data_IF_375735126843
#
_entry.id   IF_375735126843
#
_cell.length_a   1.000
_cell.length_b   1.000
_cell.length_c   1.000
_cell.angle_alpha   90.00
_cell.angle_beta   90.00
_cell.angle_gamma   90.00
#
_symmetry.space_group_name_H-M   'P 1'
#
loop_
_entity.id
_entity.type
_entity.pdbx_description
1 polymer ?
#
# COMPACT_ATOMS: atom_id res chain seq x y z
N UNK A 1 -23.41 -5.19 -5.98
CA UNK A 1 -22.71 -4.28 -6.09
C UNK A 1 -22.54 -3.67 -7.49
N UNK A 2 -21.89 -2.11 -7.67
CA UNK A 2 -21.66 -1.82 -8.88
C UNK A 2 -20.57 -0.95 -8.92
N UNK A 3 -19.64 -1.01 -9.14
CA UNK A 3 -18.59 0.18 -9.39
C UNK A 3 -18.61 0.69 -11.21
N UNK A 4 -18.05 1.86 -11.18
CA UNK A 4 -17.72 2.70 -12.18
C UNK A 4 -16.84 3.16 -12.17
N UNK A 5 -15.34 3.14 -13.00
CA UNK A 5 -14.24 4.30 -12.84
C UNK A 5 -14.11 4.57 -14.29
N UNK A 6 -14.01 6.40 -14.35
CA UNK A 6 -13.66 6.81 -15.49
C UNK A 6 -12.62 7.54 -15.27
N UNK A 7 -11.52 7.54 -16.00
CA UNK A 7 -9.78 8.18 -15.71
C UNK A 7 -9.56 8.86 -17.24
N UNK A 8 -8.80 10.45 -17.19
CA UNK A 8 -8.59 10.64 -18.60
C UNK A 8 -7.36 11.40 -18.22
N UNK A 9 -6.63 11.21 -18.90
CA UNK A 9 -5.22 11.56 -19.00
C UNK A 9 -4.63 12.67 -19.98
N UNK A 10 -4.47 13.78 -19.56
CA UNK A 10 -3.46 14.82 -20.80
C UNK A 10 -2.01 14.83 -20.51
N UNK A 11 -1.55 14.59 -21.33
CA UNK A 11 -0.22 14.60 -21.34
C UNK A 11 0.99 15.79 -22.36
N UNK A 12 1.57 16.23 -21.71
CA UNK A 12 2.31 17.06 -22.66
C UNK A 12 3.93 16.68 -22.64
N UNK A 13 4.21 16.54 -23.98
CA UNK A 13 5.77 16.65 -23.77
C UNK A 13 6.75 17.17 -23.26
N UNK A 14 6.63 17.81 -22.39
CA UNK A 14 7.62 19.17 -21.96
C UNK A 14 7.01 19.41 -20.77
N UNK A 15 8.04 20.09 -19.68
CA UNK A 15 7.84 20.70 -18.35
C UNK A 15 7.37 21.78 -18.54
N UNK A 16 5.36 22.05 -18.28
CA UNK A 16 5.05 22.98 -17.64
C UNK A 16 4.86 23.50 -16.26
N UNK A 17 5.80 24.92 -16.31
CA UNK A 17 5.93 25.26 -14.71
C UNK A 17 5.81 26.32 -15.21
N UNK A 18 5.14 27.25 -14.13
CA UNK A 18 4.54 28.17 -14.55
C UNK A 18 5.73 29.64 -13.79
N UNK A 19 5.83 29.02 -12.80
CA UNK A 19 7.10 30.06 -12.28
C UNK A 19 8.91 30.01 -12.70
N UNK A 20 8.71 28.90 -13.68
CA UNK A 20 10.20 28.43 -14.37
C UNK A 20 10.56 29.28 -15.34
N UNK A 21 11.34 29.66 -15.61
CA UNK A 21 12.10 31.19 -16.99
C UNK A 21 11.93 30.24 -18.09
N UNK A 22 11.88 30.02 -19.21
CA UNK A 22 11.72 29.67 -20.30
C UNK A 22 12.79 28.84 -20.79
N UNK A 23 14.06 29.77 -20.67
CA UNK A 23 15.43 28.85 -21.02
C UNK A 23 15.64 28.06 -19.84
N UNK A 24 15.53 28.10 -18.88
CA UNK A 24 15.52 26.76 -18.08
C UNK A 24 14.27 25.50 -18.08
N UNK A 25 13.61 25.95 -18.47
CA UNK A 25 12.65 24.85 -19.04
C UNK A 25 12.80 24.13 -20.69
N UNK A 26 13.56 24.63 -21.52
CA UNK A 26 14.09 24.39 -22.26
C UNK A 26 15.65 23.00 -22.14
N UNK A 27 16.09 23.00 -20.57
CA UNK A 27 17.42 21.93 -20.88
C UNK A 27 16.71 20.86 -19.35
N UNK A 28 14.97 21.65 -19.34
CA UNK A 28 14.70 20.37 -18.62
C UNK A 28 13.77 18.93 -19.40
N UNK A 29 14.44 17.72 -18.92
CA UNK A 29 14.09 16.50 -20.52
C UNK A 29 13.03 16.21 -19.01
N UNK A 30 11.38 16.25 -19.65
CA UNK A 30 10.71 15.16 -18.95
C UNK A 30 9.15 15.86 -19.55
N UNK A 31 7.87 15.39 -19.22
CA UNK A 31 6.89 15.34 -19.49
C UNK A 31 5.95 16.13 -18.26
N UNK A 32 4.68 16.60 -18.57
CA UNK A 32 3.88 16.70 -17.99
C UNK A 32 2.31 16.58 -17.69
N UNK A 33 1.68 16.03 -16.80
CA UNK A 33 0.51 15.09 -16.74
C UNK A 33 -0.34 16.01 -16.10
N UNK A 34 -1.75 16.03 -16.44
CA UNK A 34 -3.23 16.56 -16.10
C UNK A 34 -3.75 14.91 -16.09
N UNK A 35 -4.37 14.53 -14.61
CA UNK A 35 -4.81 12.95 -14.57
C UNK A 35 -5.91 14.05 -13.99
N UNK A 36 -7.35 13.82 -14.32
CA UNK A 36 -8.80 13.35 -13.84
C UNK A 36 -9.23 11.67 -13.51
N UNK A 37 -9.62 11.19 -12.11
CA UNK A 37 -10.09 10.17 -12.01
C UNK A 37 -11.65 10.06 -11.31
N UNK A 38 -12.75 9.74 -12.15
CA UNK A 38 -13.71 9.65 -11.19
C UNK A 38 -14.37 8.22 -11.03
N UNK A 39 -14.39 7.73 -9.70
CA UNK A 39 -14.98 6.27 -9.38
C UNK A 39 -15.99 6.11 -8.75
N UNK A 40 -17.08 5.60 -8.88
CA UNK A 40 -18.33 5.50 -8.21
C UNK A 40 -18.96 4.52 -7.74
N UNK A 41 -18.78 3.90 -6.71
CA UNK A 41 -18.93 2.62 -6.13
C UNK A 41 -20.34 2.34 -5.10
N UNK A 42 -21.30 1.99 -5.72
CA UNK A 42 -22.64 1.66 -4.99
C UNK A 42 -22.70 0.04 -3.76
N UNK A 43 -22.62 -0.11 -3.34
CA UNK A 43 -22.90 -1.18 -1.86
C UNK A 43 -24.10 -1.03 -1.44
N UNK A 44 -24.67 -2.37 -0.50
CA UNK A 44 -25.98 -2.06 0.23
C UNK A 44 -25.54 -1.64 0.86
N UNK A 45 -24.67 -1.55 2.06
CA UNK A 45 -23.79 -1.10 2.85
C UNK A 45 -23.72 0.67 3.24
N UNK A 46 -23.82 1.11 1.54
CA UNK A 46 -23.71 2.86 1.40
C UNK A 46 -22.71 2.84 -0.13
N UNK A 47 -23.22 4.03 -0.28
CA UNK A 47 -22.79 5.11 -1.99
C UNK A 47 -21.40 5.50 -1.59
N UNK A 48 -20.07 5.50 -2.21
CA UNK A 48 -18.78 6.04 -2.14
C UNK A 48 -19.00 6.68 -3.91
N UNK A 49 -18.67 8.02 -3.67
CA UNK A 49 -18.03 8.72 -4.90
C UNK A 49 -16.41 9.17 -4.57
N UNK A 50 -15.55 9.09 -5.39
CA UNK A 50 -14.32 9.84 -5.05
C UNK A 50 -13.69 10.40 -6.61
N UNK A 51 -13.16 11.15 -6.42
CA UNK A 51 -13.03 12.40 -7.71
C UNK A 51 -11.10 12.28 -6.87
N UNK A 52 -10.65 12.29 -8.01
CA UNK A 52 -9.14 12.89 -8.18
C UNK A 52 -8.78 13.22 -8.74
N UNK A 53 -8.31 14.77 -8.87
CA UNK A 53 -7.55 15.34 -9.86
C UNK A 53 -6.02 15.18 -9.54
N UNK A 54 -4.73 15.42 -10.39
CA UNK A 54 -3.57 15.10 -9.68
C UNK A 54 -2.81 16.11 -11.32
N UNK A 55 -1.54 16.65 -11.00
CA UNK A 55 -0.90 17.43 -11.70
C UNK A 55 0.56 17.43 -11.59
N UNK A 56 1.04 16.70 -12.50
CA UNK A 56 2.47 15.59 -12.33
C UNK A 56 3.57 15.76 -13.17
N UNK A 57 4.26 15.99 -13.15
CA UNK A 57 5.72 15.81 -13.18
C UNK A 57 6.35 14.40 -13.46
N UNK A 58 6.80 14.53 -14.75
CA UNK A 58 7.70 12.93 -15.13
C UNK A 58 8.91 12.91 -15.25
N UNK A 59 9.90 12.38 -15.17
CA UNK A 59 11.12 12.50 -15.92
C UNK A 59 11.74 11.25 -15.63
N UNK A 60 12.43 10.67 -17.12
CA UNK A 60 12.86 9.88 -17.41
C UNK A 60 14.16 9.68 -17.96
N UNK A 61 15.61 8.46 -17.24
CA UNK A 61 16.60 8.86 -18.22
C UNK A 61 16.93 8.41 -19.38
N UNK A 62 17.82 8.74 -20.26
CA UNK A 62 17.76 7.81 -21.65
C UNK A 62 17.91 6.52 -21.50
N UNK A 63 18.60 6.48 -20.71
CA UNK A 63 19.11 4.98 -20.18
C UNK A 63 17.89 3.97 -19.85
N UNK A 64 16.65 4.51 -19.62
CA UNK A 64 15.34 4.03 -18.78
C UNK A 64 15.67 3.74 -17.41
N UNK A 65 17.03 4.20 -16.97
CA UNK A 65 17.48 3.48 -15.22
C UNK A 65 16.87 3.98 -14.25
N UNK A 66 16.45 5.36 -14.50
CA UNK A 66 16.19 6.37 -13.65
C UNK A 66 14.70 7.21 -14.12
N UNK A 67 13.62 6.64 -13.02
CA UNK A 67 12.71 7.63 -13.42
C UNK A 67 11.68 7.80 -12.04
N UNK A 68 11.57 9.52 -12.28
CA UNK A 68 11.38 10.71 -11.40
C UNK A 68 9.67 11.05 -11.77
N UNK A 69 8.91 11.09 -10.55
CA UNK A 69 7.22 11.37 -10.51
C UNK A 69 7.24 12.63 -9.44
N UNK A 70 7.21 13.49 -9.97
CA UNK A 70 6.61 14.78 -8.90
C UNK A 70 5.11 14.89 -9.28
N UNK A 71 4.54 14.63 -8.01
CA UNK A 71 2.69 15.24 -7.68
C UNK A 71 2.84 16.25 -7.32
N UNK A 72 2.42 17.61 -7.74
CA UNK A 72 2.98 18.97 -7.44
C UNK A 72 1.81 19.37 -6.96
N UNK A 73 0.38 18.93 -7.02
CA UNK A 73 -0.71 18.71 -6.18
C UNK A 73 -1.71 17.49 -6.63
N UNK A 74 -2.14 16.97 -5.96
CA UNK A 74 -2.92 15.63 -5.95
C UNK A 74 -4.16 15.85 -5.16
N UNK A 75 -5.59 15.99 -5.65
CA UNK A 75 -6.68 16.12 -4.93
C UNK A 75 -7.44 15.29 -4.97
N UNK A 76 -7.54 14.58 -3.68
CA UNK A 76 -8.78 13.70 -3.63
C UNK A 76 -9.83 14.01 -2.93
N UNK A 77 -10.99 14.08 -3.46
CA UNK A 77 -12.51 14.20 -2.97
C UNK A 77 -12.94 13.21 -3.11
N UNK A 78 -13.20 12.17 -1.17
CA UNK A 78 -14.13 11.14 -1.17
C UNK A 78 -15.38 11.79 -0.72
N UNK A 79 -16.58 11.86 -0.96
CA UNK A 79 -17.66 11.77 -0.68
C UNK A 79 -18.59 10.62 -0.27
N UNK A 80 -19.49 10.38 0.56
CA UNK A 80 -20.23 9.50 0.98
C UNK A 80 -21.95 9.59 0.92
N UNK A 81 -22.20 9.96 -0.45
CA UNK A 81 -23.71 10.47 -0.04
C UNK A 81 -25.15 9.48 0.46
N UNK A 82 -24.70 8.83 0.47
CA UNK A 82 -25.57 7.31 1.34
C UNK A 82 -25.00 6.49 1.94
N UNK A 83 -25.51 5.91 3.39
CA UNK A 83 -25.24 5.15 3.99
C UNK A 83 -26.42 4.36 4.69
N UNK A 84 -26.38 3.14 4.72
CA UNK A 84 -27.23 2.90 5.28
C UNK A 84 -27.28 2.83 6.86
N UNK A 85 -28.56 2.87 7.11
CA UNK A 85 -28.93 3.11 9.02
C UNK A 85 -29.03 2.33 9.43
N UNK A 86 -28.77 0.68 9.21
CA UNK A 86 -28.63 -0.19 9.49
C UNK A 86 -26.86 -0.86 9.92
N UNK A 87 -25.99 -0.25 8.61
CA UNK A 87 -24.71 -0.19 9.13
C UNK A 87 -24.03 0.98 9.85
N UNK A 88 -24.82 2.04 9.32
CA UNK A 88 -24.55 3.02 10.34
C UNK A 88 -24.99 3.03 12.25
N UNK A 89 -25.75 2.25 12.39
CA UNK A 89 -26.07 1.98 13.99
C UNK A 89 -25.33 0.74 14.36
N UNK A 90 -24.94 0.00 13.51
CA UNK A 90 -24.22 -0.97 13.87
C UNK A 90 -22.61 -1.19 14.08
N UNK A 91 -22.45 -0.11 12.73
CA UNK A 91 -20.84 -0.25 12.75
C UNK A 91 -20.38 1.48 12.84
N UNK A 92 -21.05 2.02 13.10
CA UNK A 92 -20.47 3.79 13.41
C UNK A 92 -21.03 3.90 14.53
N UNK A 93 -22.41 4.33 14.83
CA UNK A 93 -22.57 4.82 16.21
C UNK A 93 -22.79 3.70 17.48
N UNK A 94 -22.91 2.62 17.07
CA UNK A 94 -22.72 1.15 18.11
C UNK A 94 -21.58 1.10 18.99
N UNK A 95 -20.87 1.59 18.25
CA UNK A 95 -19.11 1.49 18.37
C UNK A 95 -18.74 2.71 19.44
N UNK A 96 -19.04 2.82 20.81
CA UNK A 96 -17.88 3.95 21.52
C UNK A 96 -17.11 4.88 20.42
N UNK A 97 -16.55 5.76 20.92
CA UNK A 97 -15.74 7.07 20.27
C UNK A 97 -14.42 6.16 20.69
N UNK A 98 -14.12 4.58 20.60
CA UNK A 98 -12.97 4.06 20.41
C UNK A 98 -12.46 4.30 19.38
N UNK A 99 -13.74 3.67 18.18
CA UNK A 99 -13.04 3.14 16.80
C UNK A 99 -12.84 4.17 15.78
N UNK A 100 -12.14 5.76 15.52
CA UNK A 100 -11.93 6.69 15.05
C UNK A 100 -11.29 5.74 13.49
N UNK A 101 -10.84 4.73 13.90
CA UNK A 101 -10.16 4.59 11.94
C UNK A 101 -11.28 4.25 11.41
N UNK A 102 -12.68 3.44 11.62
CA UNK A 102 -14.14 2.80 11.38
C UNK A 102 -14.58 4.56 10.85
N UNK A 103 -14.78 5.00 11.58
CA UNK A 103 -15.41 6.15 11.51
C UNK A 103 -15.52 7.09 10.61
N UNK A 104 -13.88 7.63 10.45
CA UNK A 104 -12.69 8.12 9.63
C UNK A 104 -12.63 7.77 8.30
N UNK A 105 -13.24 6.05 8.04
CA UNK A 105 -13.02 5.40 6.75
C UNK A 105 -14.46 6.05 6.21
N UNK A 106 -15.24 5.97 6.65
CA UNK A 106 -16.84 6.59 6.04
C UNK A 106 -17.34 7.64 6.23
N UNK A 107 -16.47 8.60 6.91
CA UNK A 107 -16.40 10.16 6.19
C UNK A 107 -16.48 10.49 5.10
N UNK A 108 -17.16 11.79 4.91
CA UNK A 108 -16.32 12.83 3.78
C UNK A 108 -14.96 13.34 3.93
N UNK A 109 -13.99 12.81 2.94
CA UNK A 109 -12.47 13.44 2.95
C UNK A 109 -12.33 14.31 1.93
N UNK A 110 -11.02 15.15 2.52
CA UNK A 110 -10.32 16.09 1.45
C UNK A 110 -8.84 15.86 1.81
N UNK A 111 -7.92 15.47 0.37
CA UNK A 111 -6.94 15.09 0.53
C UNK A 111 -6.37 15.35 -0.37
N UNK A 112 -5.43 16.79 -0.26
CA UNK A 112 -4.35 17.64 -1.10
C UNK A 112 -3.22 17.18 -0.38
N UNK A 113 -2.31 16.39 -1.38
CA UNK A 113 -0.95 15.89 -1.30
C UNK A 113 -0.09 16.69 -1.92
N UNK A 114 1.28 16.40 -1.97
CA UNK A 114 2.24 16.84 -3.00
C UNK A 114 3.23 15.29 -2.51
N UNK A 115 3.75 14.67 -3.69
CA UNK A 115 4.37 13.52 -3.31
C UNK A 115 5.43 13.50 -4.78
N UNK A 116 6.85 12.82 -4.38
CA UNK A 116 7.85 12.78 -4.52
C UNK A 116 8.04 11.43 -4.94
N UNK A 117 8.43 10.58 -6.29
CA UNK A 117 8.81 9.47 -6.51
C UNK A 117 10.05 9.34 -7.32
N UNK A 118 10.87 8.36 -6.42
CA UNK A 118 12.39 7.93 -7.39
C UNK A 118 12.25 6.35 -7.11
N UNK A 119 12.29 5.92 -8.69
CA UNK A 119 12.62 4.58 -9.16
C UNK A 119 14.20 4.19 -9.65
N UNK A 120 15.14 3.82 -9.41
CA UNK A 120 16.35 3.36 -10.14
C UNK A 120 15.86 1.92 -10.28
N UNK A 121 15.74 1.23 -11.63
CA UNK A 121 16.40 0.06 -11.83
C UNK A 121 17.54 -0.47 -13.07
N UNK A 122 18.35 -0.70 -12.19
CA UNK A 122 19.74 -0.95 -12.73
C UNK A 122 19.69 -1.74 -14.40
N UNK A 123 18.48 -2.66 -14.94
CA UNK A 123 18.31 -3.22 -15.96
C UNK A 123 18.18 -2.27 -16.98
N UNK A 124 17.29 -0.91 -16.57
CA UNK A 124 16.85 0.26 -17.44
C UNK A 124 15.82 -0.42 -18.28
N UNK A 125 15.79 -0.23 -19.88
CA UNK A 125 14.86 -0.51 -20.70
C UNK A 125 14.88 -2.02 -20.91
N UNK A 126 15.99 -2.67 -20.74
CA UNK A 126 15.81 -4.06 -21.15
C UNK A 126 15.01 -4.91 -20.25
N UNK A 127 14.57 -4.62 -19.15
CA UNK A 127 14.29 -5.29 -18.09
C UNK A 127 12.86 -5.89 -18.42
N UNK A 128 12.63 -6.13 -19.74
CA UNK A 128 11.25 -6.32 -20.36
C UNK A 128 11.19 -8.14 -19.99
N UNK A 129 10.00 -8.21 -19.16
CA UNK A 129 9.24 -9.79 -19.39
C UNK A 129 10.57 -11.03 -18.82
N UNK A 130 11.71 -10.42 -18.52
CA UNK A 130 12.13 -11.92 -18.43
C UNK A 130 12.42 -11.95 -16.87
N UNK A 131 11.95 -13.52 -16.82
CA UNK A 131 11.79 -14.12 -15.22
C UNK A 131 13.32 -14.15 -15.00
N UNK A 132 14.37 -14.43 -15.84
CA UNK A 132 15.68 -14.48 -15.45
C UNK A 132 16.98 -13.05 -15.66
N UNK A 133 16.15 -12.04 -15.03
CA UNK A 133 16.91 -10.75 -15.23
C UNK A 133 18.31 -11.24 -14.50
N UNK A 134 19.49 -10.82 -15.37
CA UNK A 134 20.79 -10.65 -15.07
C UNK A 134 21.16 -9.23 -13.60
N UNK A 135 21.38 -10.17 -12.66
CA UNK A 135 21.80 -9.23 -11.80
C UNK A 135 21.06 -8.12 -11.74
N UNK A 136 20.05 -7.99 -11.72
CA UNK A 136 19.59 -6.54 -11.21
C UNK A 136 18.79 -6.61 -10.42
N UNK A 137 18.97 -4.77 -9.75
CA UNK A 137 18.37 -4.13 -9.03
C UNK A 137 17.30 -3.28 -8.77
N UNK A 138 16.29 -2.90 -8.25
CA UNK A 138 15.23 -2.11 -8.48
C UNK A 138 15.36 -1.22 -6.90
N UNK A 139 15.28 -0.09 -6.59
CA UNK A 139 15.41 0.74 -5.49
C UNK A 139 13.94 2.16 -5.60
N UNK A 140 12.98 1.87 -5.13
CA UNK A 140 12.05 2.59 -5.40
C UNK A 140 12.10 3.69 -3.55
N UNK A 141 11.79 4.52 -4.02
CA UNK A 141 11.49 5.49 -3.21
C UNK A 141 10.24 6.59 -3.16
N UNK A 142 9.48 6.48 -2.50
CA UNK A 142 8.23 7.91 -2.35
C UNK A 142 8.41 8.50 -0.98
N UNK A 143 8.42 9.52 -0.91
CA UNK A 143 7.47 10.81 -0.33
C UNK A 143 6.16 11.53 -0.58
N UNK A 144 5.43 11.58 0.47
CA UNK A 144 4.00 12.17 0.38
C UNK A 144 3.88 13.17 1.38
N UNK A 145 3.11 14.30 1.72
CA UNK A 145 2.74 15.46 2.11
C UNK A 145 1.43 15.22 2.11
N UNK A 146 0.89 15.64 2.65
CA UNK A 146 -0.50 16.00 2.45
C UNK A 146 -1.16 17.00 4.08
N UNK A 147 -2.18 17.88 3.08
CA UNK A 147 -3.12 18.80 4.33
C UNK A 147 -2.22 19.93 4.47
N UNK A 148 -1.10 20.23 4.05
CA UNK A 148 -0.13 21.56 4.46
C UNK A 148 -0.77 22.92 4.04
N UNK A 149 -0.79 22.58 2.30
CA UNK A 149 -1.42 23.43 1.84
C UNK A 149 -2.92 24.14 2.33
N UNK A 150 -3.88 23.23 2.62
CA UNK A 150 -5.09 23.52 3.36
C UNK A 150 -5.12 24.05 4.36
N UNK A 151 -3.76 23.32 5.47
CA UNK A 151 -3.61 24.32 6.38
C UNK A 151 -3.72 25.24 6.86
N UNK A 152 -3.01 25.40 5.99
CA UNK A 152 -2.23 27.27 5.14
C UNK A 152 -3.02 27.96 5.18
N UNK A 153 -4.10 27.97 3.95
CA UNK A 153 -5.20 28.60 3.58
C UNK A 153 -6.41 28.67 4.89
N UNK A 154 -6.22 27.35 5.53
CA UNK A 154 -7.81 27.43 6.39
C UNK A 154 -6.57 28.63 7.53
N UNK A 155 -6.32 28.36 7.94
CA UNK A 155 -5.16 29.49 8.92
C UNK A 155 -5.37 30.70 8.47
N UNK A 156 -4.49 31.36 7.57
CA UNK A 156 -5.17 32.61 6.81
C UNK A 156 -6.53 32.73 6.45
N UNK A 157 -7.45 32.24 6.24
CA UNK A 157 -8.50 32.62 6.22
C UNK A 157 -9.86 32.39 7.33
N UNK A 158 -8.92 31.92 8.54
CA UNK A 158 -9.70 32.13 9.67
C UNK A 158 -10.55 31.08 9.83
N UNK A 159 -10.87 29.63 9.49
CA UNK A 159 -11.81 29.18 9.27
C UNK A 159 -12.00 28.14 10.50
N UNK A 160 -13.52 28.35 10.91
CA UNK A 160 -13.85 27.41 12.60
C UNK A 160 -13.24 26.13 12.48
N UNK A 161 -12.96 25.65 13.72
CA UNK A 161 -13.21 24.23 13.61
C UNK A 161 -13.86 23.67 14.26
N UNK A 162 -14.12 22.22 13.51
CA UNK A 162 -15.00 21.74 14.00
C UNK A 162 -15.16 21.19 15.68
N UNK A 163 -16.87 19.99 15.71
CA UNK A 163 -16.83 20.01 17.57
C UNK A 163 -15.01 19.08 17.67
N UNK A 164 -14.61 18.21 17.07
CA UNK A 164 -13.47 17.45 17.31
C UNK A 164 -12.47 17.91 17.54
N UNK A 165 -12.36 19.42 17.31
CA UNK A 165 -11.09 20.93 17.39
C UNK A 165 -10.57 20.73 15.79
N UNK A 166 -10.99 20.09 14.80
CA UNK A 166 -10.02 20.02 13.55
C UNK A 166 -10.57 21.05 12.52
N UNK A 167 -9.59 22.54 12.14
CA UNK A 167 -10.25 22.92 11.00
C UNK A 167 -10.88 22.05 9.96
N UNK A 168 -11.63 22.89 9.52
CA UNK A 168 -12.38 22.39 8.23
C UNK A 168 -12.13 23.72 6.72
N UNK A 169 -12.39 23.08 5.80
CA UNK A 169 -12.39 24.07 5.13
C UNK A 169 -13.75 23.03 3.92
N UNK A 170 -14.86 24.47 3.68
CA UNK A 170 -16.56 23.70 2.94
C UNK A 170 -16.72 22.40 3.91
N UNK A 171 -16.63 22.87 5.16
CA UNK A 171 -17.25 21.92 6.59
C UNK A 171 -16.78 20.76 6.28
N UNK A 172 -15.70 20.52 5.53
CA UNK A 172 -14.92 18.63 5.75
C UNK A 172 -13.88 19.44 6.21
N UNK A 173 -13.50 18.24 7.53
CA UNK A 173 -11.83 18.07 7.64
C UNK A 173 -11.38 17.37 6.70
N UNK A 174 -9.63 18.23 6.67
CA UNK A 174 -8.85 17.65 6.09
C UNK A 174 -8.07 16.69 6.47
N UNK A 175 -7.15 15.65 5.86
CA UNK A 175 -6.11 14.60 6.48
C UNK A 175 -4.78 15.57 6.05
N UNK A 176 -4.09 15.60 7.81
CA UNK A 176 -2.77 16.10 7.51
C UNK A 176 -2.30 14.83 7.80
N UNK A 177 -1.16 14.26 7.21
CA UNK A 177 0.12 13.20 7.38
C UNK A 177 1.06 13.64 6.55
N UNK A 178 2.13 13.03 6.55
CA UNK A 178 3.56 12.64 6.31
C UNK A 178 3.59 11.05 5.68
N UNK A 179 3.91 10.83 4.39
CA UNK A 179 4.13 9.29 4.50
C UNK A 179 5.23 9.04 3.41
N UNK A 180 6.23 8.04 3.53
CA UNK A 180 7.41 7.50 3.43
C UNK A 180 6.93 5.72 3.10
N UNK A 181 7.72 5.54 1.65
CA UNK A 181 7.46 4.44 1.27
C UNK A 181 9.11 4.16 0.74
N UNK A 182 9.60 2.65 0.83
CA UNK A 182 10.81 2.41 0.76
C UNK A 182 11.06 0.72 0.36
N UNK A 183 11.03 0.87 -1.15
CA UNK A 183 10.95 -0.64 -1.10
C UNK A 183 12.32 -0.80 -2.16
N UNK A 184 13.08 -2.01 -1.59
CA UNK A 184 14.31 -2.59 -2.59
C UNK A 184 14.13 -4.06 -3.07
N UNK A 185 14.15 -4.56 -4.41
CA UNK A 185 14.23 -5.69 -5.08
C UNK A 185 15.61 -6.00 -5.53
N UNK A 186 15.75 -7.11 -5.82
CA UNK A 186 17.31 -8.16 -6.18
C UNK A 186 17.40 -8.66 -6.32
N UNK A 187 18.00 -9.30 -7.72
CA UNK A 187 17.63 -10.75 -8.68
C UNK A 187 18.92 -11.08 -8.52
N UNK A 188 19.43 -12.43 -8.82
CA UNK A 188 20.81 -13.29 -8.86
C UNK A 188 20.46 -14.44 -9.64
N UNK A 189 21.57 -13.88 -10.78
CA UNK A 189 21.32 -15.06 -11.77
C UNK A 189 22.22 -15.69 -11.06
N UNK A 190 21.81 -17.54 -10.52
CA UNK A 190 22.89 -18.37 -10.09
C UNK A 190 23.40 -19.27 -11.43
N UNK A 191 22.53 -19.39 -12.23
CA UNK A 191 22.80 -20.21 -13.78
C UNK A 191 21.36 -19.98 -14.44
N UNK A 192 21.83 -20.71 -15.89
CA UNK A 192 21.15 -20.41 -16.75
C UNK A 192 19.58 -20.47 -16.55
N UNK A 193 19.59 -21.43 -15.20
CA UNK A 193 18.06 -21.88 -15.19
C UNK A 193 17.63 -21.89 -13.83
N UNK A 194 18.65 -20.97 -13.06
CA UNK A 194 18.25 -20.88 -11.63
C UNK A 194 18.21 -19.07 -11.41
N UNK A 195 18.00 -18.39 -10.31
CA UNK A 195 17.66 -17.32 -10.21
C UNK A 195 16.95 -17.34 -8.08
N UNK A 196 17.63 -16.04 -8.01
CA UNK A 196 17.85 -15.92 -6.46
C UNK A 196 16.73 -14.34 -6.62
N UNK A 197 15.64 -14.27 -5.82
CA UNK A 197 15.34 -12.82 -5.75
C UNK A 197 15.50 -12.29 -3.88
N UNK A 198 15.33 -11.55 -3.94
CA UNK A 198 15.54 -10.56 -2.53
C UNK A 198 14.43 -9.68 -2.78
N UNK A 199 14.04 -9.58 -1.57
CA UNK A 199 12.99 -8.39 -1.50
C UNK A 199 12.83 -7.33 -0.22
N UNK A 200 12.70 -6.61 -0.14
CA UNK A 200 12.46 -5.72 1.35
C UNK A 200 11.57 -4.19 1.04
N UNK A 201 10.69 -4.42 1.61
CA UNK A 201 9.81 -3.06 2.13
C UNK A 201 9.66 -2.65 3.28
N UNK A 202 10.03 -0.92 3.36
CA UNK A 202 9.72 -0.46 4.69
C UNK A 202 8.93 0.76 3.95
N UNK A 203 7.67 0.85 4.65
CA UNK A 203 6.63 2.20 5.13
C UNK A 203 6.21 2.74 6.31
N UNK A 204 6.04 3.63 6.39
CA UNK A 204 5.45 4.75 6.97
C UNK A 204 4.66 5.66 7.31
N UNK A 205 3.80 5.60 7.67
CA UNK A 205 2.62 7.00 7.71
C UNK A 205 2.53 7.86 9.42
N UNK A 206 2.85 8.66 9.08
CA UNK A 206 2.45 9.80 10.22
C UNK A 206 1.58 10.94 10.33
N UNK A 207 0.29 10.51 11.20
CA UNK A 207 -0.70 11.63 11.05
C UNK A 207 0.21 12.69 11.98
N UNK A 208 0.02 14.08 12.04
CA UNK A 208 0.08 15.04 12.25
C UNK A 208 -1.03 16.10 12.27
N UNK A 209 -0.96 17.42 13.12
CA UNK A 209 -1.42 18.37 12.77
C UNK A 209 -3.36 18.06 13.04
N UNK A 210 -4.08 18.52 12.15
CA UNK A 210 -5.38 18.18 12.01
C UNK A 210 -5.99 16.94 11.46
N UNK A 211 -4.90 15.95 11.83
CA UNK A 211 -5.33 14.17 11.68
C UNK A 211 -4.40 14.03 13.15
N UNK A 212 -5.70 12.75 13.82
CA UNK A 212 -5.26 11.92 14.32
C UNK A 212 -5.03 10.46 14.01
N UNK A 213 -5.69 10.07 12.35
CA UNK A 213 -5.55 8.77 12.10
C UNK A 213 -5.38 9.32 10.61
N UNK A 214 -4.77 8.03 10.18
CA UNK A 214 -4.40 8.16 8.50
C UNK A 214 -5.77 7.64 7.92
N UNK A 215 -6.26 8.42 6.62
CA UNK A 215 -6.70 7.80 5.70
C UNK A 215 -7.45 6.52 5.34
N UNK A 216 -8.06 5.91 5.50
CA UNK A 216 -7.86 4.41 5.20
C UNK A 216 -6.91 3.90 4.26
N UNK A 217 -7.22 4.50 2.86
CA UNK A 217 -6.85 4.56 1.26
C UNK A 217 -5.20 4.70 1.53
N UNK A 218 -4.64 5.13 2.25
CA UNK A 218 -3.07 5.63 2.83
C UNK A 218 -2.48 4.33 3.30
N UNK A 219 -3.57 3.85 4.04
CA UNK A 219 -2.54 3.10 5.27
C UNK A 219 -2.25 1.68 4.49
N UNK A 220 -1.28 1.10 5.69
CA UNK A 220 -0.69 -0.03 5.08
C UNK A 220 -1.65 -1.40 5.78
N UNK A 221 -1.49 -2.48 4.56
CA UNK A 221 -2.12 -3.77 4.91
C UNK A 221 -0.71 -4.58 4.38
N UNK A 222 -1.10 -5.99 5.06
CA UNK A 222 -0.28 -7.21 5.06
C UNK A 222 -1.30 -8.44 4.87
N UNK A 223 -0.74 -9.50 4.15
CA UNK A 223 -0.96 -10.64 3.77
C UNK A 223 -1.26 -10.84 2.11
N UNK A 224 -1.67 -11.58 1.29
CA UNK A 224 -1.39 -11.70 -0.21
C UNK A 224 -0.13 -12.06 -1.15
N UNK A 225 -0.16 -11.95 -2.24
CA UNK A 225 0.58 -13.23 -3.28
C UNK A 225 2.09 -11.89 -3.54
N UNK A 226 1.88 -10.95 -2.89
CA UNK A 226 3.15 -9.41 -3.11
C UNK A 226 3.51 -9.32 -1.84
N UNK A 227 3.15 -9.93 -0.73
CA UNK A 227 3.26 -9.19 1.02
C UNK A 227 3.58 -10.92 1.67
N UNK A 228 2.99 -10.89 2.60
CA UNK A 228 3.62 -12.53 2.98
C UNK A 228 3.05 -13.53 3.02
N UNK A 229 2.77 -14.50 2.44
CA UNK A 229 1.82 -15.03 1.47
C UNK A 229 0.92 -16.55 2.27
N UNK A 230 1.79 -16.58 3.09
CA UNK A 230 1.15 -17.46 4.22
C UNK A 230 -0.63 -16.96 4.84
N UNK A 231 -0.93 -15.55 4.47
CA UNK A 231 -2.16 -15.23 4.54
C UNK A 231 -2.57 -14.40 3.72
N UNK A 232 -4.44 -14.64 3.73
CA UNK A 232 -5.03 -13.84 2.23
C UNK A 232 -4.31 -12.25 2.68
N UNK A 233 -5.23 -11.45 1.51
CA UNK A 233 -4.94 -10.38 1.48
C UNK A 233 -5.78 -9.65 2.50
N UNK A 234 -5.04 -9.13 2.98
CA UNK A 234 -5.32 -7.77 4.41
C UNK A 234 -5.60 -9.16 5.33
N UNK A 235 -4.96 -10.41 5.69
CA UNK A 235 -5.47 -10.99 6.71
C UNK A 235 -4.88 -10.74 8.08
N UNK A 236 -2.95 -10.43 7.92
CA UNK A 236 -2.32 -10.25 8.41
C UNK A 236 -2.31 -9.20 9.51
N UNK A 237 -2.11 -9.02 10.54
CA UNK A 237 -1.86 -7.64 11.59
C UNK A 237 -2.95 -6.92 12.00
N UNK A 238 -2.73 -5.65 12.40
CA UNK A 238 -1.67 -4.90 12.87
C UNK A 238 -1.16 -5.44 14.06
N UNK A 239 0.52 -5.63 14.50
CA UNK A 239 1.25 -6.48 15.04
C UNK A 239 0.53 -8.14 15.59
N UNK A 240 0.18 -7.79 16.76
CA UNK A 240 -0.64 -9.56 17.52
C UNK A 240 -1.95 -9.38 17.21
N UNK A 241 -2.75 -7.75 16.81
CA UNK A 241 -4.35 -8.39 16.04
C UNK A 241 -4.59 -9.37 15.62
N UNK A 242 -5.93 -9.98 16.11
CA UNK A 242 -6.56 -11.24 15.56
C UNK A 242 -7.76 -10.57 14.70
N UNK A 243 -8.33 -9.41 14.71
CA UNK A 243 -9.70 -9.48 14.37
C UNK A 243 -10.52 -9.34 15.45
N UNK A 244 -11.84 -9.05 14.86
CA UNK A 244 -13.30 -8.54 16.05
C UNK A 244 -13.22 -9.99 16.48
N UNK A 245 -13.59 -10.85 17.66
CA UNK A 245 -14.18 -11.78 18.12
C UNK A 245 -12.89 -12.94 17.10
N UNK A 246 -11.23 -12.56 16.53
CA UNK A 246 -11.17 -13.78 16.20
C UNK A 246 -11.73 -13.71 14.81
N UNK A 247 -12.35 -12.73 14.45
CA UNK A 247 -12.17 -13.13 12.89
C UNK A 247 -11.86 -11.85 12.25
N UNK A 248 -11.38 -12.18 10.96
CA UNK A 248 -10.71 -11.08 9.82
C UNK A 248 -11.65 -9.69 10.17
N UNK A 249 -11.22 -9.03 10.30
CA UNK A 249 -11.64 -7.61 10.34
C UNK A 249 -10.81 -6.45 9.04
N UNK A 250 -11.19 -6.69 7.97
CA UNK A 250 -10.88 -5.79 6.73
C UNK A 250 -10.34 -4.35 6.54
N UNK A 251 -11.18 -3.88 7.83
CA UNK A 251 -11.26 -2.25 7.47
C UNK A 251 -9.96 -1.72 8.88
N UNK A 252 -10.16 -3.32 10.56
CA UNK A 252 -9.26 -2.65 11.26
C UNK A 252 -8.12 -3.22 10.89
N UNK A 253 -7.61 -4.30 9.82
CA UNK A 253 -6.70 -4.92 9.74
C UNK A 253 -5.64 -4.04 8.73
N UNK A 254 -5.10 -2.93 8.96
CA UNK A 254 -4.24 -2.06 8.95
C UNK A 254 -4.00 -1.32 9.89
N UNK A 255 -2.54 -0.66 9.24
CA UNK A 255 -1.55 -0.08 10.19
C UNK A 255 -0.95 1.36 9.34
N UNK A 256 -0.40 2.28 9.98
CA UNK A 256 0.39 3.51 9.19
C UNK A 256 2.21 3.13 9.49
N UNK A 257 2.98 2.03 9.79
CA UNK A 257 3.88 1.59 9.87
C UNK A 257 3.77 -0.05 8.53
N UNK A 258 4.97 -0.54 8.07
CA UNK A 258 4.80 -1.32 7.26
C UNK A 258 6.61 -1.83 7.22
N UNK A 259 6.76 -3.27 7.75
CA UNK A 259 7.94 -4.07 7.18
C UNK A 259 7.51 -5.42 6.98
N UNK A 260 8.60 -5.50 5.59
CA UNK A 260 8.38 -6.71 4.47
C UNK A 260 10.05 -7.28 4.37
N UNK A 261 9.90 -8.38 4.41
CA UNK A 261 11.07 -8.92 3.75
C UNK A 261 10.59 -10.51 3.00
N UNK A 262 11.04 -10.41 2.07
CA UNK A 262 11.06 -12.03 1.06
C UNK A 262 11.59 -12.48 0.13
N UNK A 263 12.16 -13.72 0.25
CA UNK A 263 13.56 -14.26 -0.64
C UNK A 263 12.72 -15.77 -1.49
N UNK A 264 12.92 -15.46 -2.71
CA UNK A 264 12.44 -16.40 -3.73
C UNK A 264 13.33 -17.18 -4.21
N UNK A 265 13.57 -18.36 -4.53
CA UNK A 265 14.73 -18.83 -5.32
C UNK A 265 13.28 -19.70 -6.53
N UNK A 266 13.98 -19.31 -8.20
CA UNK A 266 13.17 -19.38 -8.82
C UNK A 266 14.43 -20.56 -9.92
N UNK A 267 13.41 -21.63 -10.33
CA UNK A 267 14.07 -22.37 -10.93
C UNK A 267 12.90 -23.39 -12.31
N UNK A 268 13.72 -23.10 -13.41
CA UNK A 268 13.17 -23.09 -14.54
C UNK A 268 13.25 -25.21 -14.99
N UNK A 269 11.72 -25.46 -14.97
CA UNK A 269 11.41 -27.19 -14.84
C UNK A 269 11.13 -27.40 -16.42
N UNK A 270 10.91 -26.98 -17.01
CA UNK A 270 10.33 -27.32 -18.40
C UNK A 270 9.06 -26.68 -18.92
N UNK A 271 9.92 -27.01 -20.68
CA UNK A 271 8.46 -26.05 -21.59
C UNK A 271 8.63 -24.27 -21.13
N UNK A 272 7.38 -23.75 -20.76
CA UNK A 272 7.40 -22.76 -20.18
C UNK A 272 6.90 -22.28 -18.49
N UNK A 273 7.44 -23.43 -17.95
CA UNK A 273 6.87 -24.10 -16.22
C UNK A 273 7.94 -23.53 -15.80
N UNK A 274 7.83 -22.54 -14.58
CA UNK A 274 8.98 -22.83 -14.11
C UNK A 274 8.74 -23.04 -12.01
N UNK A 275 9.15 -23.02 -11.20
CA UNK A 275 8.72 -23.89 -9.96
C UNK A 275 9.81 -22.46 -9.17
N UNK A 276 8.91 -22.21 -8.12
CA UNK A 276 9.74 -21.22 -6.82
C UNK A 276 9.54 -22.10 -5.63
N UNK A 277 10.45 -21.96 -4.50
CA UNK A 277 10.46 -21.84 -3.33
C UNK A 277 10.44 -20.48 -2.97
N UNK A 278 9.87 -20.07 -1.73
CA UNK A 278 9.89 -18.57 -0.78
C UNK A 278 9.61 -18.36 0.39
N UNK A 279 10.55 -17.85 1.23
CA UNK A 279 9.89 -17.33 2.65
C UNK A 279 10.06 -16.14 2.32
N UNK A 280 8.51 -15.89 3.57
CA UNK A 280 8.05 -14.68 3.64
C UNK A 280 8.14 -14.15 5.20
N UNK A 281 8.88 -12.86 5.47
CA UNK A 281 8.36 -12.37 6.76
C UNK A 281 8.01 -10.83 6.82
N UNK A 282 7.22 -10.67 7.87
CA UNK A 282 7.17 -8.65 7.93
C UNK A 282 5.47 -9.07 8.68
N UNK A 283 5.11 -7.49 8.73
CA UNK A 283 3.77 -7.37 9.21
C UNK A 283 3.51 -5.99 9.14
N UNK A 284 2.36 -5.37 9.55
CA UNK A 284 2.11 -4.05 9.89
C UNK A 284 2.06 -3.96 11.12
N UNK A 285 1.98 -2.64 11.55
CA UNK A 285 1.46 -1.94 13.10
C UNK A 285 1.52 -0.48 13.21
N UNK A 286 0.36 0.10 14.27
CA UNK A 286 0.63 1.20 14.30
C UNK A 286 1.33 2.08 15.13
N UNK A 287 1.77 3.75 14.87
CA UNK A 287 2.59 3.98 15.67
C UNK A 287 1.81 4.62 16.82
N UNK A 288 0.73 5.00 17.05
CA UNK A 288 -0.17 4.87 18.41
C UNK A 288 -0.80 3.76 18.61
N UNK A 289 -1.19 4.04 20.12
CA UNK A 289 -2.29 2.77 20.68
C UNK A 289 -3.90 3.06 20.00
N UNK A 290 -4.31 2.12 19.43
CA UNK A 290 -5.58 2.27 19.48
C UNK A 290 -6.47 1.24 20.30
N UNK A 291 -7.55 1.92 20.77
CA UNK A 291 -7.87 0.89 21.82
C UNK A 291 -8.81 -0.85 20.58
N UNK A 292 -9.06 -0.21 19.93
CA UNK A 292 -9.52 -1.32 18.74
C UNK A 292 -8.74 -2.15 17.99
N UNK A 293 -7.91 -2.04 18.04
CA UNK A 293 -6.49 -2.67 17.30
C UNK A 293 -5.53 -2.96 18.91
N UNK A 294 -5.62 -3.61 19.73
CA UNK A 294 -5.00 -4.59 21.22
C UNK A 294 -3.96 -5.01 20.64
N UNK A 295 -2.52 -4.31 20.99
CA UNK A 295 -1.33 -5.59 20.35
C UNK A 295 -1.01 -4.69 19.17
N UNK A 296 -1.69 -4.05 18.42
CA UNK A 296 -1.48 -3.88 17.37
C UNK A 296 -0.15 -2.71 16.76
N UNK A 297 -0.02 -2.10 18.72
CA UNK A 297 1.01 -0.75 18.42
C UNK A 297 2.41 -1.04 18.15
N UNK A 298 3.25 -1.00 17.56
CA UNK A 298 4.92 -0.96 16.96
C UNK A 298 5.38 -0.72 18.18
N UNK A 299 6.69 -1.61 18.92
CA UNK A 299 7.23 -1.21 20.11
C UNK A 299 8.45 -1.53 19.56
N UNK A 300 9.80 -0.98 20.14
CA UNK A 300 11.07 -1.32 19.41
C UNK A 300 11.59 -2.45 20.29
N UNK A 301 11.00 -2.94 21.40
CA UNK A 301 11.61 -3.61 22.43
C UNK A 301 10.55 -4.98 22.50
N UNK A 302 10.11 -5.13 21.40
CA UNK A 302 8.85 -6.26 21.13
C UNK A 302 8.23 -6.51 19.62
N UNK A 303 8.67 -5.81 18.98
CA UNK A 303 8.18 -6.12 17.77
C UNK A 303 8.45 -6.96 16.57
N UNK A 304 9.87 -7.13 17.03
CA UNK A 304 10.29 -8.84 16.56
C UNK A 304 9.61 -9.91 16.78
N UNK A 305 8.93 -10.21 18.29
CA UNK A 305 7.77 -11.06 18.56
C UNK A 305 6.83 -11.04 17.70
N UNK A 306 6.63 -10.16 16.94
CA UNK A 306 4.99 -9.78 16.38
C UNK A 306 5.53 -9.92 14.83
N UNK A 307 6.63 -10.20 13.96
CA UNK A 307 6.98 -10.47 12.80
C UNK A 307 6.43 -11.92 12.28
N UNK A 308 5.56 -12.19 11.57
CA UNK A 308 4.96 -12.91 11.07
C UNK A 308 5.94 -13.43 9.85
N UNK A 309 6.07 -15.11 9.82
CA UNK A 309 6.56 -15.70 8.47
C UNK A 309 6.12 -16.63 7.99
N UNK A 310 5.80 -16.75 6.67
CA UNK A 310 5.36 -17.92 6.25
C UNK A 310 7.04 -18.71 5.25
N UNK A 311 6.36 -20.12 4.78
CA UNK A 311 6.85 -20.48 3.67
C UNK A 311 6.61 -21.04 2.48
N UNK A 312 6.66 -21.55 1.37
CA UNK A 312 5.93 -21.91 0.52
C UNK A 312 6.75 -22.40 -0.99
N UNK A 313 5.77 -22.89 -1.49
CA UNK A 313 6.11 -23.21 -3.13
C UNK A 313 5.36 -22.36 -4.16
N UNK A 314 5.12 -22.37 -5.25
CA UNK A 314 4.61 -21.74 -6.28
C UNK A 314 5.24 -22.17 -7.42
N UNK A 315 4.16 -22.46 -8.40
CA UNK A 315 4.49 -22.46 -10.00
C UNK A 315 3.83 -21.04 -11.00
N UNK A 316 5.09 -21.11 -12.15
CA UNK A 316 5.05 -19.82 -12.42
C UNK A 316 4.90 -20.05 -14.23
N UNK A 317 4.04 -19.74 -14.75
CA UNK A 317 4.04 -20.36 -15.91
C UNK A 317 3.96 -19.05 -16.85
N UNK A 318 4.94 -19.05 -18.37
CA UNK A 318 5.48 -17.49 -18.70
C UNK A 318 5.21 -17.83 -20.72
N UNK A 319 4.22 -16.71 -20.18
CA UNK A 319 3.30 -16.69 -21.28
C UNK A 319 4.07 -15.70 -22.39
N UNK A 320 5.55 -15.66 -22.11
CA UNK A 320 5.72 -13.86 -22.93
C UNK A 320 5.96 -13.00 -22.65
N UNK A 321 4.42 -12.46 -22.78
CA UNK A 321 3.62 -10.96 -22.24
C UNK A 321 3.56 -11.15 -21.07
N UNK A 322 2.92 -12.11 -20.12
CA UNK A 322 2.84 -12.00 -19.07
C UNK A 322 3.03 -13.71 -18.60
N UNK A 323 2.92 -13.43 -16.55
CA UNK A 323 3.58 -14.42 -15.98
C UNK A 323 2.12 -14.88 -15.58
N UNK A 324 1.48 -16.04 -15.46
CA UNK A 324 0.59 -16.71 -14.65
C UNK A 324 1.29 -17.13 -13.63
N UNK A 325 0.97 -17.30 -12.03
CA UNK A 325 1.33 -17.44 -10.99
C UNK A 325 0.80 -18.04 -9.77
N UNK A 326 1.12 -19.55 -9.21
CA UNK A 326 0.31 -20.24 -8.19
C UNK A 326 1.16 -20.30 -7.44
N UNK A 327 0.56 -20.08 -6.18
CA UNK A 327 1.13 -20.01 -4.75
C UNK A 327 0.54 -20.60 -3.57
N UNK A 328 1.35 -21.59 -2.95
CA UNK A 328 1.09 -22.30 -1.93
C UNK A 328 2.03 -21.70 -0.67
N UNK A 329 1.28 -21.01 0.23
CA UNK A 329 1.96 -20.69 1.29
C UNK A 329 1.86 -20.84 2.25
N UNK A 330 2.64 -21.53 3.32
CA UNK A 330 2.35 -22.00 5.18
C UNK A 330 2.27 -21.16 5.99
N UNK A 331 1.65 -20.79 6.92
CA UNK A 331 2.18 -20.11 8.39
C UNK A 331 3.50 -20.55 8.71
N UNK A 332 4.13 -19.68 8.76
CA UNK A 332 5.36 -20.50 9.95
C UNK A 332 5.52 -19.84 11.33
N UNK A 333 5.07 -18.39 11.51
CA UNK A 333 5.22 -18.16 12.49
C UNK A 333 3.83 -16.96 12.78
N UNK A 334 3.03 -17.26 13.82
CA UNK A 334 1.78 -16.50 13.38
C UNK A 334 1.80 -15.79 14.86
N UNK A 335 1.70 -14.14 14.70
CA UNK A 335 1.91 -13.29 15.75
C UNK A 335 0.54 -13.13 15.97
N UNK A 336 -0.56 -13.65 15.79
CA UNK A 336 -2.47 -13.68 16.73
C UNK A 336 -2.16 -14.23 17.73
N UNK A 337 -0.70 -15.53 18.09
CA UNK A 337 -0.71 -16.00 19.05
C UNK A 337 0.23 -16.00 19.98
N UNK A 338 -0.18 -15.99 20.80
CA UNK A 338 1.60 -15.39 21.98
C UNK A 338 2.45 -16.36 22.16
N UNK A 339 1.84 -17.91 22.63
CA UNK A 339 2.75 -18.92 22.68
C UNK A 339 1.67 -20.09 22.03
N UNK A 340 2.89 -21.54 21.98
CA UNK A 340 2.11 -22.62 21.50
C UNK A 340 2.37 -22.88 19.97
N UNK A 341 1.12 -24.12 20.11
CA UNK A 341 1.37 -24.57 18.88
C UNK A 341 0.75 -23.65 17.01
N UNK A 342 -0.20 -22.77 17.82
CA UNK A 342 -0.72 -21.90 16.65
C UNK A 342 0.29 -20.69 16.91
N UNK A 343 1.30 -20.21 17.67
CA UNK A 343 2.30 -19.21 17.65
C UNK A 343 3.28 -19.89 16.58
N UNK A 344 3.83 -21.13 16.34
CA UNK A 344 4.76 -22.03 15.72
C UNK A 344 4.21 -22.74 14.67
N UNK A 345 3.12 -22.60 14.14
CA UNK A 345 2.49 -23.76 13.01
C UNK A 345 3.78 -24.65 12.17
N UNK A 346 4.95 -23.60 12.16
CA UNK A 346 5.91 -24.78 11.42
C UNK A 346 6.33 -26.05 11.89
N UNK A 347 5.58 -26.17 13.67
CA UNK A 347 6.32 -27.29 14.31
C UNK A 347 4.94 -28.11 14.37
N UNK A 348 3.86 -27.75 14.35
CA UNK A 348 2.51 -28.07 14.29
C UNK A 348 1.61 -27.84 12.85
N UNK A 349 2.17 -28.11 12.29
CA UNK A 349 1.15 -27.55 10.24
C UNK A 349 -0.01 -28.04 10.20
N UNK A 350 -0.98 -27.58 10.18
CA UNK A 350 -2.33 -27.92 9.97
C UNK A 350 -2.86 -27.14 8.45
N UNK A 351 -3.58 -28.35 7.62
CA UNK A 351 -3.39 -27.56 5.96
C UNK A 351 -4.67 -26.42 6.29
N UNK A 352 -5.52 -27.30 6.94
CA UNK A 352 -6.74 -26.32 6.55
C UNK A 352 -7.02 -25.17 7.68
N UNK A 353 -5.69 -25.40 8.68
CA UNK A 353 -5.53 -23.89 9.27
C UNK A 353 -4.44 -22.53 8.28
N UNK A 354 -3.37 -23.20 8.06
CA UNK A 354 -2.57 -22.60 7.97
C UNK A 354 -1.78 -22.29 6.42
N UNK A 355 -2.62 -23.35 5.67
CA UNK A 355 -2.46 -23.16 3.92
C UNK A 355 -3.02 -21.87 3.44
N UNK A 356 -2.69 -21.08 2.81
CA UNK A 356 -2.97 -20.15 1.80
C UNK A 356 -2.63 -20.59 0.40
N UNK A 357 -3.91 -20.23 -0.60
CA UNK A 357 -3.51 -20.56 -2.02
C UNK A 357 -3.52 -19.27 -3.01
N UNK A 358 -2.87 -18.58 -3.28
CA UNK A 358 -2.24 -17.56 -4.28
C UNK A 358 -3.07 -17.86 -5.63
N UNK A 359 -3.66 -16.71 -6.44
CA UNK A 359 -3.27 -16.91 -7.39
C UNK A 359 -3.21 -15.29 -7.88
N UNK A 360 -2.26 -15.39 -8.96
CA UNK A 360 -1.80 -13.72 -9.29
C UNK A 360 -1.37 -13.90 -10.66
N UNK A 361 -0.89 -12.43 -11.33
CA UNK A 361 -0.20 -12.26 -12.91
C UNK A 361 1.06 -11.37 -12.12
N UNK A 362 2.10 -11.86 -13.04
CA UNK A 362 3.18 -11.16 -12.90
C UNK A 362 3.95 -11.93 -11.27
N UNK A 363 5.25 -11.12 -11.76
CA UNK A 363 6.21 -11.65 -10.72
C UNK A 363 6.00 -10.53 -9.62
N UNK A 364 6.17 -11.84 -7.74
CA UNK A 364 6.13 -11.10 -6.88
C UNK A 364 6.64 -9.83 -6.91
N UNK A 365 7.94 -9.39 -7.02
CA UNK A 365 9.02 -8.43 -7.16
C UNK A 365 9.98 -8.39 -7.97
#
# INVERSE_FOLDING_TARGET
FFEISAETHLSFPRIIFPFLKEERRRHLSGSSELSLLYNSQNRPEFHRRVLTGAWSYRRQSLSGRVQQKVDAVSVNYVFMPWISSTFKREYLDSISDRSAIIRYSYENLFIVNSSYSYTYNSAGSAANGSLYQKNAYQVHFNIESAGNLLYLIANAAGTRRNDDGNRTLFNIAFAQYVKFDFDYARSFLLNSRNSFAVHTAFGLALPYGNATVIPFEKRYFAGGPNSVRGWSVRELGPGSYTGKDGKVDFINQTGNLKLLFNVEWRSYLFWKLHGALFIDAGNIWNTRNYADQAGGQFRFDSFYKQIAASYGFGLRLNLDFFILRLDWGMKAVNPAYESGKRHFPIINPNIGRDLTFHFAVGLPF
#
